data_IF_254915495269
#
_entry.id   IF_254915495269
#
_cell.length_a   1.000
_cell.length_b   1.000
_cell.length_c   1.000
_cell.angle_alpha   90.00
_cell.angle_beta   90.00
_cell.angle_gamma   90.00
#
_symmetry.space_group_name_H-M   'P 1'
#
loop_
_entity.id
_entity.type
_entity.pdbx_description
1 polymer ?
#
# COMPACT_ATOMS: atom_id res chain seq x y z
N UNK A 1 -11.29 29.77 2.35
CA UNK A 1 -12.07 30.35 0.69
C UNK A 1 -12.01 29.09 -0.08
N UNK A 2 -13.16 28.30 -0.58
CA UNK A 2 -13.16 27.04 -1.01
C UNK A 2 -12.29 27.23 -2.47
N UNK A 3 -13.14 28.12 -3.54
CA UNK A 3 -12.36 28.31 -5.06
C UNK A 3 -10.87 28.12 -4.35
N UNK A 4 -9.90 29.15 -3.75
CA UNK A 4 -8.49 28.96 -3.49
C UNK A 4 -7.89 28.01 -3.06
N UNK A 5 -8.83 26.55 -2.15
CA UNK A 5 -8.26 25.41 -1.95
C UNK A 5 -8.64 24.59 -2.88
N UNK A 6 -9.25 24.77 -3.79
CA UNK A 6 -9.90 23.58 -5.16
C UNK A 6 -8.81 24.28 -6.11
N UNK A 7 -7.93 25.16 -6.25
CA UNK A 7 -7.27 26.19 -7.27
C UNK A 7 -5.69 25.11 -6.52
N UNK A 8 -5.38 25.26 -5.36
CA UNK A 8 -4.48 24.68 -4.60
C UNK A 8 -4.04 23.47 -4.69
N UNK A 9 -5.26 22.88 -4.79
CA UNK A 9 -5.25 21.20 -4.58
C UNK A 9 -4.88 20.89 -6.27
N UNK A 10 -5.99 21.25 -7.34
CA UNK A 10 -5.54 21.23 -8.75
C UNK A 10 -4.13 21.66 -9.31
N UNK A 11 -4.12 22.94 -9.04
CA UNK A 11 -2.64 23.40 -9.68
C UNK A 11 -1.22 23.05 -8.92
N UNK A 12 -1.57 23.11 -7.68
CA UNK A 12 -0.01 22.80 -6.91
C UNK A 12 -0.06 21.36 -6.59
N UNK A 13 -1.11 21.00 -5.57
CA UNK A 13 -0.56 19.48 -5.20
C UNK A 13 -0.64 18.87 -5.61
N UNK A 14 -1.32 18.36 -6.99
CA UNK A 14 -1.56 17.12 -8.26
C UNK A 14 -0.31 16.98 -8.62
N UNK A 15 0.03 18.11 -9.13
CA UNK A 15 1.47 17.96 -10.00
C UNK A 15 2.85 17.67 -9.48
N UNK A 16 2.57 17.41 -8.39
CA UNK A 16 3.72 17.01 -7.32
C UNK A 16 3.59 15.45 -6.81
N UNK A 17 2.37 14.85 -7.32
CA UNK A 17 2.23 13.29 -6.62
C UNK A 17 3.04 12.42 -7.87
N UNK A 18 3.62 11.53 -7.18
CA UNK A 18 4.24 10.87 -7.98
C UNK A 18 3.24 9.71 -8.31
N UNK A 19 1.96 9.51 -7.64
CA UNK A 19 0.37 8.79 -8.35
C UNK A 19 -0.43 9.65 -7.46
N UNK A 20 -1.71 9.45 -8.06
CA UNK A 20 -3.03 10.23 -7.60
C UNK A 20 -3.11 9.20 -5.75
N UNK A 21 -3.85 9.94 -5.22
CA UNK A 21 -4.01 9.30 -3.64
C UNK A 21 -5.82 8.81 -4.44
N UNK A 22 -6.23 7.36 -4.83
CA UNK A 22 -7.53 7.24 -5.29
C UNK A 22 -7.80 5.58 -4.78
N UNK A 23 -8.88 5.19 -4.66
CA UNK A 23 -9.30 4.33 -4.35
C UNK A 23 -9.17 2.94 -5.62
N UNK A 24 -8.01 1.77 -4.91
CA UNK A 24 -7.38 1.28 -5.63
C UNK A 24 -7.70 -0.44 -5.31
N UNK A 25 -7.50 -1.65 -5.79
CA UNK A 25 -7.92 -2.51 -5.22
C UNK A 25 -7.15 -2.68 -4.00
N UNK A 26 -6.39 -2.34 -3.88
CA UNK A 26 -5.02 -2.26 -3.13
C UNK A 26 -5.37 -1.68 -2.00
N UNK A 27 -6.16 -0.03 -1.91
CA UNK A 27 -6.23 0.73 -1.06
C UNK A 27 -7.68 0.15 -0.38
N UNK A 28 -8.50 -0.49 -1.32
CA UNK A 28 -9.45 -1.05 -0.55
C UNK A 28 -9.74 -2.43 0.29
N UNK A 29 -8.62 -3.20 0.21
CA UNK A 29 -7.86 -4.23 0.97
C UNK A 29 -7.40 -3.90 1.95
N UNK A 30 -6.81 -2.56 2.17
CA UNK A 30 -6.50 -2.20 3.81
C UNK A 30 -7.81 -1.45 4.39
N UNK A 31 -8.54 -1.32 3.77
CA UNK A 31 -10.25 -0.45 4.78
C UNK A 31 -10.70 -1.87 4.60
N UNK A 32 -10.88 -2.72 3.97
CA UNK A 32 -11.74 -3.88 4.16
C UNK A 32 -10.52 -5.02 5.49
N UNK A 33 -9.35 -5.22 5.35
CA UNK A 33 -9.00 -5.64 5.99
C UNK A 33 -8.14 -4.87 7.71
N UNK A 34 -8.32 -3.94 7.51
CA UNK A 34 -7.86 -3.34 9.23
C UNK A 34 -6.52 -3.61 8.85
N UNK A 35 -5.94 -3.13 7.61
CA UNK A 35 -4.86 -2.97 7.55
C UNK A 35 -3.94 -1.58 7.50
N UNK A 36 -3.03 -1.69 8.43
CA UNK A 36 -2.41 0.38 8.68
C UNK A 36 -2.31 0.69 6.93
N UNK A 37 -2.49 2.14 6.70
CA UNK A 37 -2.66 2.66 5.40
C UNK A 37 -0.90 2.96 4.77
N UNK A 38 -0.17 3.04 5.92
CA UNK A 38 1.35 3.74 5.51
C UNK A 38 1.94 2.29 5.02
N UNK A 39 1.31 0.98 4.80
CA UNK A 39 2.18 -0.04 4.57
C UNK A 39 1.61 -0.31 2.70
N UNK A 40 0.50 0.66 2.19
CA UNK A 40 0.57 0.65 0.71
C UNK A 40 2.12 0.76 -0.01
N UNK A 41 2.66 1.61 -0.38
CA UNK A 41 3.56 1.85 -0.80
C UNK A 41 4.87 0.75 -0.46
N UNK A 42 5.21 0.11 0.30
CA UNK A 42 6.17 -0.73 1.11
C UNK A 42 5.48 -2.34 0.32
N UNK A 43 4.13 -2.17 0.69
CA UNK A 43 3.63 -3.44 -0.18
C UNK A 43 3.94 -3.69 -1.82
N UNK A 44 3.60 -2.46 -2.35
CA UNK A 44 3.57 -2.13 -3.92
C UNK A 44 5.32 -2.45 -4.20
N UNK A 45 6.33 -1.74 -3.44
CA UNK A 45 7.30 -1.85 -3.72
C UNK A 45 7.85 -3.47 -3.42
N UNK A 46 7.58 -4.27 -2.57
CA UNK A 46 7.74 -5.83 -2.54
C UNK A 46 7.24 -6.64 -3.67
N UNK A 47 5.85 -5.97 -3.96
CA UNK A 47 5.52 -6.88 -5.22
C UNK A 47 6.34 -6.52 -6.57
N UNK A 48 6.91 -5.57 -6.51
CA UNK A 48 7.89 -5.02 -7.70
C UNK A 48 9.45 -5.79 -7.48
N UNK A 49 9.46 -6.02 -6.14
CA UNK A 49 10.82 -6.25 -6.15
C UNK A 49 10.82 -8.36 -5.86
N UNK A 50 9.87 -8.83 -5.76
CA UNK A 50 9.61 -10.09 -4.93
C UNK A 50 8.69 -10.79 -6.22
N UNK A 51 7.78 -10.67 -6.78
CA UNK A 51 7.12 -10.42 -7.99
C UNK A 51 5.76 -11.40 -7.21
N UNK A 52 5.23 -10.79 -6.12
CA UNK A 52 4.17 -11.49 -5.10
C UNK A 52 2.90 -10.27 -5.26
N UNK A 53 1.94 -10.20 -4.94
CA UNK A 53 0.74 -9.53 -5.19
C UNK A 53 0.53 -8.55 -4.09
N UNK A 54 0.62 -7.44 -3.73
CA UNK A 54 0.93 -5.98 -2.64
C UNK A 54 -0.83 -6.52 -2.00
N UNK A 55 -1.70 -6.74 -2.55
CA UNK A 55 -2.38 -6.77 -1.64
C UNK A 55 -3.14 -8.20 -1.04
N UNK A 56 -2.27 -9.19 -1.27
CA UNK A 56 -1.87 -10.35 -0.63
C UNK A 56 -1.11 -10.03 0.52
N UNK A 57 -0.21 -9.32 0.75
CA UNK A 57 0.88 -9.36 1.55
C UNK A 57 0.12 -8.11 2.55
N UNK A 58 -0.49 -7.28 1.93
CA UNK A 58 -1.39 -6.10 2.84
C UNK A 58 -2.72 -7.17 3.38
N UNK A 59 -3.28 -8.26 3.08
CA UNK A 59 -4.02 -9.36 3.84
C UNK A 59 -3.14 -9.64 4.67
N UNK A 60 -2.42 -10.48 4.44
CA UNK A 60 -1.25 -11.41 5.51
C UNK A 60 -1.07 -10.05 6.25
N UNK A 61 -0.68 -8.91 6.51
CA UNK A 61 -0.13 -8.15 7.29
C UNK A 61 -1.17 -8.12 8.60
N UNK A 62 -2.72 -7.88 8.06
CA UNK A 62 -4.00 -7.40 8.44
C UNK A 62 -4.23 -8.80 9.28
N UNK A 63 -3.94 -10.02 9.04
CA UNK A 63 -4.22 -11.38 9.35
C UNK A 63 -3.22 -11.59 10.92
N UNK A 64 -1.78 -10.54 10.92
CA UNK A 64 -1.15 -11.15 11.69
C UNK A 64 -1.39 -9.94 12.25
N UNK A 65 -2.13 -9.34 12.40
CA UNK A 65 -2.68 -7.74 13.17
C UNK A 65 -1.34 -7.36 13.56
N UNK A 66 -0.74 -6.40 12.32
CA UNK A 66 0.49 -5.68 12.81
C UNK A 66 0.10 -4.47 13.20
N UNK A 67 0.70 -3.31 13.84
CA UNK A 67 0.29 -2.12 13.93
C UNK A 67 1.44 -1.16 12.81
N UNK A 68 1.06 0.33 12.99
CA UNK A 68 2.12 0.83 12.18
C UNK A 68 3.35 1.12 12.83
N UNK A 69 4.65 1.09 11.60
CA UNK A 69 6.05 1.24 12.16
C UNK A 69 6.62 -0.81 12.38
N UNK A 70 5.73 -1.73 11.93
CA UNK A 70 6.23 -3.00 11.29
C UNK A 70 6.05 -3.21 10.07
N UNK A 71 6.42 -1.78 9.18
CA UNK A 71 6.92 -2.12 7.64
C UNK A 71 7.77 -3.43 7.21
N UNK A 72 8.48 -3.62 8.26
CA UNK A 72 9.71 -4.59 7.94
C UNK A 72 9.06 -5.96 7.63
N UNK A 73 7.86 -6.09 8.10
CA UNK A 73 7.59 -7.82 7.79
C UNK A 73 7.23 -7.56 6.60
N UNK A 74 6.82 -6.70 6.04
CA UNK A 74 6.06 -6.95 4.50
C UNK A 74 7.13 -7.34 3.51
N UNK A 75 8.37 -7.33 4.08
CA UNK A 75 9.12 -7.67 2.88
C UNK A 75 9.59 -9.08 3.37
N UNK A 76 9.58 -9.57 4.56
CA UNK A 76 9.64 -11.03 5.02
C UNK A 76 8.45 -11.61 4.52
N UNK A 77 7.09 -11.32 4.58
CA UNK A 77 6.00 -11.91 4.30
C UNK A 77 6.10 -12.23 2.48
N UNK A 78 6.78 -11.18 1.74
CA UNK A 78 6.72 -11.59 0.32
C UNK A 78 8.50 -12.15 0.16
N UNK A 79 8.79 -12.28 0.83
CA UNK A 79 10.25 -13.51 0.46
C UNK A 79 9.20 -14.94 0.77
N UNK A 80 8.81 -15.08 1.66
CA UNK A 80 7.88 -16.09 2.46
C UNK A 80 6.82 -16.58 1.44
N UNK A 81 6.07 -15.66 0.81
CA UNK A 81 5.13 -16.00 -0.22
C UNK A 81 6.00 -16.27 -1.48
N UNK A 82 6.77 -15.65 -1.91
CA UNK A 82 7.68 -16.04 -3.42
C UNK A 82 7.83 -17.38 -3.10
N UNK A 83 8.59 -17.90 -2.06
CA UNK A 83 9.14 -18.94 -1.73
C UNK A 83 8.12 -19.92 -2.00
N UNK A 84 6.96 -20.22 -1.45
CA UNK A 84 5.84 -21.00 -1.88
C UNK A 84 5.69 -21.10 -3.11
N UNK A 85 5.48 -19.96 -3.80
CA UNK A 85 5.44 -20.43 -5.40
C UNK A 85 5.44 -20.50 -6.36
N UNK A 86 7.39 -21.04 -5.73
CA UNK A 86 8.68 -21.72 -6.85
C UNK A 86 7.97 -22.94 -6.61
N UNK A 87 7.12 -23.67 -5.99
CA UNK A 87 7.12 -25.14 -5.35
C UNK A 87 5.80 -25.71 -6.12
#
# INVERSE_FOLDING_TARGET
>A
DIFKLMDAAEEQVIPIMDEPVRLSRDALVLGYAGAYSSFLLFAKRAELRYGVPSHQILLEMARRRTVGGQEDLIEDIAIEMAAIAKH
#
